data_IF_015331888392
#
_entry.id   IF_015331888392
#
_cell.length_a   1.000
_cell.length_b   1.000
_cell.length_c   1.000
_cell.angle_alpha   90.00
_cell.angle_beta   90.00
_cell.angle_gamma   90.00
#
_symmetry.space_group_name_H-M   'P 1'
#
loop_
_entity.id
_entity.type
_entity.pdbx_description
1 polymer ?
#
# COMPACT_ATOMS: atom_id res chain seq x y z
N UNK A 1 -6.88 -0.07 15.83
CA UNK A 1 -7.33 -0.76 14.78
C UNK A 1 -8.61 -0.99 14.90
N UNK A 2 -8.48 -2.45 15.76
CA UNK A 2 -9.36 -3.50 15.00
C UNK A 2 -10.74 -3.11 15.70
N UNK A 3 -11.17 -2.50 16.99
CA UNK A 3 -12.17 -2.29 16.65
C UNK A 3 -12.44 -0.89 16.67
N UNK A 4 -11.79 0.21 16.01
CA UNK A 4 -12.68 0.92 14.87
C UNK A 4 -13.09 0.45 13.78
N UNK A 5 -12.46 -0.68 13.24
CA UNK A 5 -12.68 -1.37 11.65
C UNK A 5 -14.07 -2.12 12.51
N UNK A 6 -14.38 -2.95 13.36
CA UNK A 6 -15.28 -3.50 14.07
C UNK A 6 -16.63 -2.67 14.52
N UNK A 7 -16.07 -1.35 14.85
CA UNK A 7 -17.23 -0.38 14.74
C UNK A 7 -18.23 -0.01 13.94
N UNK A 8 -17.33 -0.23 12.50
CA UNK A 8 -17.57 0.57 11.55
C UNK A 8 -18.12 -0.73 10.88
N UNK A 9 -19.04 -2.08 11.00
CA UNK A 9 -19.33 -3.08 10.92
C UNK A 9 -18.43 -4.10 9.93
N UNK A 10 -17.45 -3.55 9.76
CA UNK A 10 -16.24 -4.14 8.67
C UNK A 10 -15.16 -5.48 9.56
N UNK A 11 -15.04 -6.57 8.98
CA UNK A 11 -13.93 -7.29 9.14
C UNK A 11 -12.90 -7.51 8.22
N UNK A 12 -11.71 -7.66 8.65
CA UNK A 12 -10.41 -7.48 8.36
C UNK A 12 -10.40 -8.74 7.08
N UNK A 13 -11.08 -9.85 7.86
CA UNK A 13 -11.42 -10.96 6.46
C UNK A 13 -12.27 -11.04 5.31
N UNK A 14 -13.25 -10.32 5.03
CA UNK A 14 -13.65 -9.68 3.91
C UNK A 14 -13.21 -8.66 3.70
N UNK A 15 -12.25 -7.72 4.09
CA UNK A 15 -11.58 -6.36 3.92
C UNK A 15 -10.60 -7.10 2.95
N UNK A 16 -9.59 -8.05 3.39
CA UNK A 16 -8.96 -9.00 2.65
C UNK A 16 -8.93 -9.50 1.34
N UNK A 17 -10.47 -9.99 1.28
CA UNK A 17 -10.75 -11.14 0.36
C UNK A 17 -11.00 -10.07 -0.98
N UNK A 18 -11.59 -8.49 -0.48
CA UNK A 18 -11.96 -7.42 -1.36
C UNK A 18 -10.65 -7.30 -2.08
N UNK A 19 -9.67 -6.66 -1.12
CA UNK A 19 -8.32 -6.19 -1.71
C UNK A 19 -7.36 -7.33 -2.37
N UNK A 20 -7.75 -8.48 -2.47
CA UNK A 20 -6.99 -9.71 -3.02
C UNK A 20 -5.47 -10.15 -2.17
N UNK A 21 -6.03 -9.61 -0.69
CA UNK A 21 -4.75 -9.94 -0.12
C UNK A 21 -4.80 -11.21 1.14
N UNK A 22 -3.59 -11.42 1.89
CA UNK A 22 -4.20 -12.41 2.93
C UNK A 22 -4.70 -11.25 4.10
N UNK A 23 -5.64 -12.06 4.95
CA UNK A 23 -5.35 -11.67 6.56
C UNK A 23 -4.62 -11.29 7.34
N UNK A 24 -3.45 -12.25 7.00
CA UNK A 24 -2.06 -11.30 7.71
C UNK A 24 -1.58 -10.33 7.41
N UNK A 25 -1.69 -9.78 6.12
CA UNK A 25 -1.14 -8.84 5.45
C UNK A 25 -2.42 -7.55 6.00
N UNK A 26 -3.09 -7.75 5.93
CA UNK A 26 -4.05 -6.52 6.53
C UNK A 26 -3.93 -6.11 7.99
N UNK A 27 -3.36 -7.55 8.82
CA UNK A 27 -3.41 -7.05 9.99
C UNK A 27 -1.99 -6.51 10.59
N UNK A 28 -1.23 -7.14 9.67
CA UNK A 28 0.05 -6.46 10.02
C UNK A 28 0.32 -4.38 9.16
N UNK A 29 -0.65 -4.47 8.29
CA UNK A 29 -1.13 -3.20 7.09
C UNK A 29 -1.91 -1.94 8.68
N UNK A 30 -3.07 -2.86 9.50
CA UNK A 30 -3.59 -2.34 10.46
C UNK A 30 -2.69 -1.98 11.90
N UNK A 31 -1.70 -2.79 12.07
CA UNK A 31 -0.51 -2.52 13.21
C UNK A 31 0.53 -1.98 12.80
N UNK A 32 0.34 -0.83 11.23
CA UNK A 32 1.52 0.10 10.56
C UNK A 32 2.50 -0.51 10.34
N UNK A 33 2.63 -1.34 9.83
CA UNK A 33 3.70 -2.65 9.10
C UNK A 33 2.96 -2.77 7.34
N UNK A 34 4.17 -2.70 7.00
CA UNK A 34 3.95 -3.43 5.52
C UNK A 34 3.48 -2.44 4.64
N UNK A 35 2.72 -2.74 3.50
CA UNK A 35 2.71 -1.90 2.20
C UNK A 35 1.44 -0.77 2.31
N UNK A 36 2.16 0.58 2.33
CA UNK A 36 1.59 1.52 2.26
C UNK A 36 0.14 2.30 1.47
N UNK A 37 0.32 1.02 0.54
CA UNK A 37 -1.28 1.37 0.12
C UNK A 37 -2.46 0.53 0.52
N UNK A 38 -1.80 -0.22 1.42
CA UNK A 38 -2.80 -1.16 2.59
C UNK A 38 -3.76 -0.48 3.23
N UNK A 39 -2.58 0.62 4.11
CA UNK A 39 -2.46 1.58 5.28
C UNK A 39 -3.42 2.57 4.53
N UNK A 40 -3.46 3.16 3.65
CA UNK A 40 -4.36 4.40 2.91
C UNK A 40 -5.76 3.46 2.72
N UNK A 41 -5.88 1.93 1.75
CA UNK A 41 -7.04 1.78 1.91
C UNK A 41 -7.60 1.18 3.10
N UNK A 42 -7.13 1.02 4.06
CA UNK A 42 -7.98 0.41 5.67
C UNK A 42 -8.55 2.26 6.12
N UNK A 43 -7.30 3.42 6.02
CA UNK A 43 -7.73 4.56 6.40
C UNK A 43 -9.11 5.29 5.57
N UNK A 44 -9.04 5.00 4.12
CA UNK A 44 -10.46 4.99 3.65
C UNK A 44 -11.40 4.62 3.60
N UNK A 45 -11.52 3.23 4.49
CA UNK A 45 -12.70 2.51 4.61
C UNK A 45 -13.49 3.19 6.43
N UNK A 46 -12.76 3.48 6.92
CA UNK A 46 -12.57 4.00 8.70
C UNK A 46 -13.13 5.31 8.15
N UNK A 47 -13.45 6.16 7.40
CA UNK A 47 -13.06 7.44 6.98
C UNK A 47 -12.21 8.20 7.90
N UNK A 48 -11.02 7.97 7.86
CA UNK A 48 -10.03 8.83 8.42
C UNK A 48 -8.64 8.73 8.14
N UNK A 49 -8.41 9.73 7.89
CA UNK A 49 -6.64 9.86 7.33
C UNK A 49 -5.70 9.01 7.83
N UNK A 50 -4.64 8.65 6.74
CA UNK A 50 -3.44 7.82 7.17
C UNK A 50 -2.71 8.48 7.89
N UNK A 51 -2.59 9.92 8.41
CA UNK A 51 -2.08 10.44 9.40
C UNK A 51 -2.34 10.05 10.72
N UNK A 52 -3.92 10.70 10.45
CA UNK A 52 -4.67 9.94 12.13
C UNK A 52 -4.12 9.02 12.37
N UNK A 53 -4.12 7.80 11.62
CA UNK A 53 -4.31 6.20 12.32
C UNK A 53 -2.76 6.04 12.55
N UNK A 54 -1.16 6.58 12.39
CA UNK A 54 -0.29 6.30 12.11
C UNK A 54 0.77 7.63 12.47
N UNK A 55 0.13 8.44 13.15
CA UNK A 55 1.03 9.61 13.26
C UNK A 55 2.44 9.26 13.87
N UNK A 56 2.81 8.44 13.96
CA UNK A 56 4.44 7.98 14.17
C UNK A 56 4.79 7.37 13.05
N UNK A 57 4.48 7.68 11.28
CA UNK A 57 4.88 7.58 10.19
C UNK A 57 4.83 8.82 9.59
N UNK A 58 4.20 9.69 9.98
CA UNK A 58 3.99 10.90 9.09
C UNK A 58 3.98 12.46 9.78
N UNK A 59 4.49 12.94 9.20
CA UNK A 59 5.14 14.72 9.81
C UNK A 59 3.93 15.30 10.09
N UNK A 60 4.02 16.28 10.31
CA UNK A 60 3.56 17.17 10.81
C UNK A 60 2.68 18.01 9.52
N UNK A 61 3.19 18.30 8.51
CA UNK A 61 2.66 18.39 6.88
C UNK A 61 1.29 17.07 6.25
N UNK A 62 1.95 15.67 6.73
CA UNK A 62 0.58 15.19 6.75
C UNK A 62 1.76 13.66 5.28
N UNK A 63 3.20 14.16 5.44
CA UNK A 63 4.09 13.35 4.67
C UNK A 63 4.71 11.82 5.40
N UNK A 64 4.51 11.30 4.65
CA UNK A 64 4.98 9.54 5.21
C UNK A 64 6.82 10.02 5.69
N UNK A 65 7.21 9.56 6.93
CA UNK A 65 8.14 9.57 7.28
C UNK A 65 9.24 8.28 7.15
N UNK A 66 8.69 8.07 5.93
CA UNK A 66 9.59 6.87 5.58
C UNK A 66 10.57 7.56 4.72
N UNK A 67 11.95 7.48 4.39
CA UNK A 67 12.88 7.96 3.28
C UNK A 67 12.13 7.17 2.49
N UNK A 68 11.81 7.14 1.55
CA UNK A 68 11.67 6.57 -0.15
C UNK A 68 13.10 6.27 -0.60
N UNK A 69 13.75 5.31 -0.09
CA UNK A 69 14.88 5.33 -1.18
C UNK A 69 14.42 5.54 -2.47
N UNK A 70 15.31 6.55 -3.15
CA UNK A 70 15.27 7.10 -4.17
C UNK A 70 15.25 5.85 -5.16
N UNK A 71 14.22 5.59 -6.00
CA UNK A 71 14.34 4.42 -7.07
C UNK A 71 15.27 4.48 -7.79
N UNK A 72 16.50 3.07 -7.79
CA UNK A 72 17.53 3.16 -8.44
C UNK A 72 17.16 2.56 -9.72
N UNK A 73 16.17 2.10 -10.10
CA UNK A 73 15.96 1.87 -11.25
C UNK A 73 16.77 2.70 -12.49
N UNK A 74 17.61 2.79 -12.92
CA UNK A 74 17.94 3.08 -14.33
C UNK A 74 17.94 2.59 -15.27
N UNK A 75 16.40 2.37 -15.63
CA UNK A 75 15.87 1.89 -16.98
C UNK A 75 16.56 2.48 -17.99
N UNK A 76 17.58 1.98 -18.74
CA UNK A 76 17.91 2.82 -19.98
C UNK A 76 16.89 2.78 -20.67
N UNK A 77 16.50 3.93 -21.52
CA UNK A 77 15.64 3.21 -22.13
C UNK A 77 16.41 3.42 -23.51
N UNK A 78 16.45 1.77 -24.09
CA UNK A 78 16.71 1.55 -25.44
C UNK A 78 16.85 -0.53 -25.15
N UNK A 79 16.30 -0.91 -25.51
CA UNK A 79 16.05 -2.42 -25.99
C UNK A 79 15.70 -1.94 -27.21
N UNK A 80 16.50 -2.11 -28.40
CA UNK A 80 16.19 -2.45 -29.62
C UNK A 80 15.13 -3.87 -30.17
N UNK A 81 13.91 -3.35 -30.06
CA UNK A 81 13.40 -4.06 -30.82
C UNK A 81 14.13 -5.25 -31.25
N UNK A 82 14.17 -6.33 -31.55
CA UNK A 82 14.55 -7.79 -32.32
C UNK A 82 14.27 -7.51 -33.48
N UNK A 83 14.91 -7.64 -34.45
CA UNK A 83 14.71 -7.54 -35.71
C UNK A 83 14.18 -9.00 -36.69
N UNK A 84 13.11 -9.27 -36.48
CA UNK A 84 12.65 -10.07 -37.33
C UNK A 84 13.15 -10.61 -38.69
N UNK A 85 14.11 -11.28 -38.54
CA UNK A 85 14.93 -12.16 -39.56
C UNK A 85 13.66 -12.41 -40.81
N UNK A 86 12.76 -11.75 -41.40
CA UNK A 86 12.16 -12.24 -42.25
C UNK A 86 13.48 -13.07 -43.12
N UNK A 87 12.95 -14.37 -43.30
CA UNK A 87 13.66 -15.78 -44.18
C UNK A 87 12.98 -15.04 -45.38
N UNK A 88 13.45 -14.70 -46.87
CA UNK A 88 12.98 -14.80 -48.50
C UNK A 88 14.48 -15.44 -48.44
#
# INVERSE_FOLDING_TARGET
MKALFEAKGLSFRAFAFREGVSHQAVCQSAAGHGSSHLREAIAREIELTPWQLYPERYDGKGNHLGRIRDQQRNTRPHGRNVEDGRAA
#
